data_IF_612635507427
#
_entry.id   IF_612635507427
#
_cell.length_a   1.000
_cell.length_b   1.000
_cell.length_c   1.000
_cell.angle_alpha   90.00
_cell.angle_beta   90.00
_cell.angle_gamma   90.00
#
_symmetry.space_group_name_H-M   'P 1'
#
loop_
_entity.id
_entity.type
_entity.pdbx_description
1 polymer ?
#
# COMPACT_ATOMS: atom_id res chain seq x y z
N UNK A 1 14.43 -9.36 25.62
CA UNK A 1 14.41 -10.58 24.75
C UNK A 1 13.27 -10.41 23.63
N UNK A 2 13.67 -10.91 22.38
CA UNK A 2 13.11 -10.67 21.54
C UNK A 2 11.05 -10.77 21.73
N UNK A 3 10.82 -11.88 22.40
CA UNK A 3 10.08 -12.26 23.56
C UNK A 3 9.06 -11.01 24.01
N UNK A 4 9.94 -10.21 24.55
CA UNK A 4 9.25 -9.21 25.76
C UNK A 4 9.01 -8.36 24.53
N UNK A 5 9.72 -7.70 23.79
CA UNK A 5 8.88 -7.16 22.48
C UNK A 5 7.80 -7.34 22.07
N UNK A 6 7.74 -8.73 21.75
CA UNK A 6 6.43 -8.91 20.99
C UNK A 6 5.72 -9.03 22.16
N UNK A 7 5.14 -9.32 23.28
CA UNK A 7 4.65 -9.33 24.26
C UNK A 7 3.74 -8.14 24.24
N UNK A 8 4.86 -7.36 24.39
CA UNK A 8 4.98 -5.51 24.24
C UNK A 8 3.73 -5.06 23.50
N UNK A 9 4.46 -5.16 21.94
CA UNK A 9 3.97 -4.86 21.31
C UNK A 9 2.22 -5.75 20.32
N UNK A 10 2.35 -7.33 20.72
CA UNK A 10 1.35 -7.82 20.70
C UNK A 10 0.73 -8.87 21.69
N UNK A 11 0.08 -7.59 23.08
CA UNK A 11 -0.66 -8.43 24.31
C UNK A 11 -1.56 -9.84 23.67
N UNK A 12 -0.89 -10.47 24.13
CA UNK A 12 -1.36 -12.04 23.45
C UNK A 12 -1.89 -12.02 25.44
N UNK A 13 -3.33 -12.63 25.34
CA UNK A 13 -3.47 -12.95 26.45
C UNK A 13 -3.99 -14.44 26.92
N UNK A 14 -4.37 -15.13 28.14
CA UNK A 14 -4.56 -15.89 28.62
C UNK A 14 -5.41 -16.71 27.97
N UNK A 15 -5.32 -18.24 27.20
CA UNK A 15 -6.38 -18.60 26.57
C UNK A 15 -7.18 -17.78 25.48
N UNK A 16 -6.14 -17.09 24.92
CA UNK A 16 -6.36 -16.59 23.56
C UNK A 16 -6.77 -17.75 22.51
N UNK A 17 -7.78 -17.79 21.28
CA UNK A 17 -7.92 -18.45 20.45
C UNK A 17 -6.77 -18.35 19.39
N UNK A 18 -6.13 -19.14 19.22
CA UNK A 18 -5.13 -18.48 17.67
C UNK A 18 -5.18 -20.11 17.03
N UNK A 19 -5.09 -19.80 15.48
CA UNK A 19 -5.09 -20.82 14.51
C UNK A 19 -3.71 -21.25 13.46
N UNK A 20 -3.10 -22.38 13.82
CA UNK A 20 -1.92 -22.78 13.25
C UNK A 20 -2.33 -23.42 12.05
N UNK A 21 -2.21 -22.78 10.65
CA UNK A 21 -1.95 -23.13 9.19
C UNK A 21 -1.12 -22.60 8.67
N UNK A 22 0.19 -21.95 8.82
CA UNK A 22 1.14 -21.82 8.53
C UNK A 22 1.80 -23.73 8.55
N UNK A 23 3.01 -23.66 7.77
CA UNK A 23 3.91 -24.74 7.80
C UNK A 23 4.85 -24.39 9.19
N UNK A 24 4.96 -26.03 9.97
CA UNK A 24 5.83 -25.86 11.24
C UNK A 24 6.70 -25.21 10.79
N UNK A 25 7.83 -25.44 9.61
CA UNK A 25 9.33 -24.58 9.32
C UNK A 25 8.99 -23.57 9.09
N UNK A 26 7.86 -22.47 8.98
CA UNK A 26 7.82 -20.93 9.02
C UNK A 26 8.42 -20.66 10.29
N UNK A 27 9.03 -19.18 10.24
CA UNK A 27 9.60 -18.50 11.32
C UNK A 27 7.96 -18.14 12.03
N UNK A 28 7.15 -17.98 10.82
CA UNK A 28 5.63 -17.39 11.49
C UNK A 28 4.79 -18.04 12.46
N UNK A 29 5.06 -19.54 12.10
CA UNK A 29 4.09 -20.43 12.95
C UNK A 29 5.31 -20.44 14.19
N UNK A 30 5.94 -20.85 14.19
CA UNK A 30 7.09 -20.61 15.47
C UNK A 30 6.99 -19.75 16.43
N UNK A 31 6.38 -18.33 15.77
CA UNK A 31 6.54 -17.21 16.76
C UNK A 31 5.20 -16.56 16.88
N UNK A 32 3.75 -17.53 16.09
CA UNK A 32 2.78 -17.04 16.36
C UNK A 32 1.68 -17.59 16.92
N UNK A 33 2.32 -19.33 16.98
CA UNK A 33 1.52 -20.41 17.92
C UNK A 33 2.45 -20.86 18.62
N UNK A 34 3.81 -21.34 18.14
CA UNK A 34 4.31 -22.30 19.42
C UNK A 34 4.97 -21.41 20.82
N UNK A 35 6.00 -20.01 20.11
CA UNK A 35 5.80 -18.97 21.63
C UNK A 35 5.00 -18.96 22.26
N UNK A 36 3.71 -18.09 21.94
CA UNK A 36 2.81 -17.85 22.33
C UNK A 36 2.25 -18.77 23.13
N UNK A 37 1.80 -19.79 22.74
CA UNK A 37 1.47 -21.10 23.33
C UNK A 37 2.37 -21.71 24.64
N UNK A 38 3.50 -21.42 24.93
CA UNK A 38 4.51 -22.14 25.77
C UNK A 38 4.70 -20.69 26.56
N UNK A 39 4.59 -19.57 26.24
CA UNK A 39 4.38 -18.33 26.79
C UNK A 39 3.34 -17.75 28.00
N UNK A 40 2.59 -17.98 27.09
CA UNK A 40 1.28 -17.36 27.61
C UNK A 40 -0.34 -18.38 27.83
N UNK A 41 -0.32 -19.48 27.41
CA UNK A 41 -1.00 -20.53 27.64
C UNK A 41 -2.32 -20.29 26.66
N UNK A 42 -2.00 -19.84 24.99
CA UNK A 42 -2.77 -19.39 24.73
C UNK A 42 -3.21 -21.31 23.68
N UNK A 43 -4.42 -21.10 23.26
CA UNK A 43 -5.18 -22.15 22.95
C UNK A 43 -4.78 -22.15 21.14
N UNK A 44 -4.56 -23.42 20.76
CA UNK A 44 -3.69 -23.60 19.11
C UNK A 44 -4.64 -24.59 18.86
N UNK A 45 -5.38 -24.60 17.69
CA UNK A 45 -6.56 -24.74 17.25
C UNK A 45 -5.66 -25.14 15.52
N UNK A 46 -5.67 -26.27 15.63
CA UNK A 46 -5.01 -26.61 14.11
C UNK A 46 -6.23 -26.85 12.59
N UNK A 47 -6.29 -26.37 11.82
CA UNK A 47 -6.90 -26.51 10.34
C UNK A 47 -7.34 -27.85 9.97
N UNK A 48 -8.38 -28.05 9.86
CA UNK A 48 -8.77 -29.45 8.99
C UNK A 48 -7.73 -30.01 7.87
N UNK A 49 -7.91 -28.46 7.05
CA UNK A 49 -7.58 -28.71 5.27
C UNK A 49 -6.75 -27.09 5.03
N UNK A 50 -5.65 -27.00 4.10
CA UNK A 50 -5.30 -25.60 3.64
C UNK A 50 -6.59 -24.84 3.19
N UNK A 51 -7.68 -25.72 2.29
CA UNK A 51 -9.17 -25.40 1.77
C UNK A 51 -10.09 -25.14 2.69
N UNK A 52 -9.54 -25.46 4.02
CA UNK A 52 -10.63 -25.11 5.31
C UNK A 52 -10.21 -23.60 5.98
N UNK A 53 -8.98 -23.58 5.70
CA UNK A 53 -9.04 -21.96 6.86
C UNK A 53 -9.46 -20.97 6.81
N UNK A 54 -10.47 -20.64 6.06
CA UNK A 54 -11.40 -19.80 5.68
C UNK A 54 -12.85 -20.11 7.23
N UNK A 55 -12.98 -20.79 6.65
CA UNK A 55 -14.34 -21.64 7.60
C UNK A 55 -13.95 -21.81 9.31
N UNK A 56 -12.66 -22.26 9.10
CA UNK A 56 -11.71 -22.32 10.81
C UNK A 56 -11.58 -21.28 11.04
N UNK A 57 -11.24 -20.22 10.42
CA UNK A 57 -10.94 -18.76 11.22
C UNK A 57 -12.38 -18.58 11.51
N UNK A 58 -13.53 -17.94 10.41
CA UNK A 58 -14.49 -18.03 11.12
C UNK A 58 -15.26 -18.59 12.44
N UNK A 59 -15.30 -19.86 12.52
CA UNK A 59 -15.28 -20.98 14.03
C UNK A 59 -14.65 -20.61 14.93
N UNK A 60 -13.33 -20.57 15.19
CA UNK A 60 -13.00 -20.26 15.99
C UNK A 60 -12.68 -18.90 16.45
N UNK A 61 -12.63 -18.32 15.19
CA UNK A 61 -12.66 -16.31 15.92
C UNK A 61 -11.55 -16.03 16.66
N UNK A 62 -9.73 -16.41 16.02
CA UNK A 62 -8.96 -15.60 16.46
C UNK A 62 -8.63 -14.71 17.08
N UNK A 63 -7.83 -14.29 18.23
CA UNK A 63 -7.79 -13.66 19.09
C UNK A 63 -6.82 -12.31 18.49
N UNK A 64 -5.65 -13.30 18.33
CA UNK A 64 -4.62 -12.99 17.51
C UNK A 64 -4.01 -13.28 15.86
N UNK A 65 -4.52 -12.38 14.42
CA UNK A 65 -4.67 -13.41 13.53
C UNK A 65 -3.56 -12.18 12.31
N UNK A 66 -2.45 -13.71 12.56
CA UNK A 66 -1.20 -12.97 11.06
C UNK A 66 -2.03 -13.33 9.45
N UNK A 67 -1.95 -13.01 8.85
CA UNK A 67 -2.45 -13.11 7.45
C UNK A 67 -1.09 -12.39 6.41
N UNK A 68 -1.17 -13.04 5.27
CA UNK A 68 0.04 -12.10 4.52
C UNK A 68 -1.33 -11.53 3.47
N UNK A 69 -0.26 -10.34 3.39
CA UNK A 69 -1.29 -9.50 2.06
C UNK A 69 -2.56 -10.09 1.10
N UNK A 70 -1.82 -11.23 0.58
CA UNK A 70 -2.98 -11.99 -0.34
C UNK A 70 -4.38 -12.40 -0.22
N UNK A 71 -3.91 -12.80 1.30
CA UNK A 71 -5.05 -13.41 2.41
C UNK A 71 -6.23 -12.38 2.63
N UNK A 72 -5.68 -11.22 2.82
CA UNK A 72 -6.73 -9.48 3.18
C UNK A 72 -7.20 -9.40 1.74
N UNK A 73 -6.18 -9.26 1.08
CA UNK A 73 -6.82 -8.85 -0.44
C UNK A 73 -8.32 -9.98 -1.16
N UNK A 74 -7.92 -11.43 -0.54
CA UNK A 74 -8.90 -11.90 -0.73
C UNK A 74 -10.17 -11.69 -0.35
N UNK A 75 -10.00 -11.73 1.42
CA UNK A 75 -11.26 -11.02 2.24
C UNK A 75 -12.09 -9.91 1.93
N UNK A 76 -11.09 -8.79 1.56
CA UNK A 76 -11.58 -7.52 0.76
C UNK A 76 -12.53 -8.03 -0.44
N UNK A 77 -11.85 -8.42 -1.31
CA UNK A 77 -12.43 -8.76 -2.59
C UNK A 77 -13.78 -9.94 -2.53
N UNK A 78 -14.35 -10.99 -1.25
CA UNK A 78 -14.84 -11.28 -0.73
C UNK A 78 -15.92 -10.53 -0.22
N UNK A 79 -15.76 -9.32 0.80
CA UNK A 79 -16.83 -8.48 1.27
C UNK A 79 -17.17 -8.09 -0.45
N UNK A 80 -16.53 -7.57 -0.82
CA UNK A 80 -17.41 -6.74 -2.05
C UNK A 80 -18.08 -7.57 -2.83
N UNK A 81 -17.78 -8.82 -3.13
CA UNK A 81 -18.57 -9.66 -4.07
C UNK A 81 -19.52 -10.41 -3.28
N UNK A 82 -19.52 -10.29 -2.31
CA UNK A 82 -21.15 -10.59 -1.29
C UNK A 82 -21.88 -9.61 -0.97
N UNK A 83 -21.49 -8.09 -0.73
CA UNK A 83 -22.10 -7.10 -0.99
C UNK A 83 -22.98 -6.95 -2.22
N UNK A 84 -22.75 -6.98 -3.26
CA UNK A 84 -22.91 -7.09 -5.01
C UNK A 84 -23.96 -8.11 -4.86
N UNK A 85 -24.02 -9.00 -3.99
CA UNK A 85 -24.77 -10.43 -4.33
C UNK A 85 -25.69 -10.15 -3.41
N UNK A 86 -25.98 -9.18 -2.08
CA UNK A 86 -27.07 -9.14 -1.22
C UNK A 86 -28.12 -8.08 -1.46
N UNK A 87 -29.16 -8.79 -0.82
CA UNK A 87 -30.57 -7.98 -0.98
C UNK A 87 -30.22 -6.52 -1.14
N UNK A 88 -31.17 -5.54 -1.82
CA UNK A 88 -31.13 -4.41 -1.88
C UNK A 88 -30.96 -3.69 -0.71
N UNK A 89 -31.68 -3.86 0.05
CA UNK A 89 -31.87 -3.39 1.81
C UNK A 89 -30.00 -3.58 1.95
N UNK A 90 -29.65 -4.68 2.30
CA UNK A 90 -28.48 -5.04 2.87
C UNK A 90 -27.29 -4.02 2.31
N UNK A 91 -27.22 -3.83 0.52
CA UNK A 91 -26.33 -3.12 0.13
C UNK A 91 -26.62 -2.01 0.38
N UNK A 92 -27.58 -1.16 0.34
CA UNK A 92 -28.00 0.24 1.09
C UNK A 92 -27.58 0.45 2.63
N UNK A 93 -27.43 -0.28 3.06
CA UNK A 93 -27.04 -0.01 4.52
C UNK A 93 -25.53 0.23 4.59
N UNK A 94 -25.53 -1.02 3.48
CA UNK A 94 -23.86 -0.77 3.78
C UNK A 94 -23.02 0.10 3.37
N UNK A 95 -23.62 0.81 1.93
CA UNK A 95 -23.36 1.77 1.14
C UNK A 95 -23.72 3.39 1.74
N UNK A 96 -24.50 3.29 2.74
CA UNK A 96 -25.03 4.36 4.00
C UNK A 96 -24.03 4.58 4.83
N UNK A 97 -23.55 3.03 5.34
CA UNK A 97 -22.45 3.11 6.54
C UNK A 97 -21.07 3.09 6.65
N UNK A 98 -20.63 2.86 4.97
CA UNK A 98 -19.38 2.61 4.97
C UNK A 98 -18.61 4.07 4.79
N UNK A 99 -19.01 5.21 4.29
CA UNK A 99 -18.70 6.40 4.42
C UNK A 99 -17.87 6.91 5.73
N UNK A 100 -19.27 6.59 6.94
CA UNK A 100 -18.65 6.76 8.58
C UNK A 100 -18.13 5.75 8.91
N UNK A 101 -17.20 4.71 8.43
CA UNK A 101 -16.42 3.61 8.34
C UNK A 101 -14.93 4.33 7.79
N UNK A 102 -15.20 4.95 7.11
CA UNK A 102 -13.83 5.35 6.44
C UNK A 102 -13.49 7.01 6.95
N UNK A 103 -14.37 7.84 7.02
CA UNK A 103 -14.20 8.47 7.96
C UNK A 103 -13.34 8.58 9.58
N UNK A 104 -14.15 7.45 10.03
CA UNK A 104 -13.37 7.24 11.41
C UNK A 104 -11.67 6.70 10.81
N UNK A 105 -11.52 5.72 10.17
CA UNK A 105 -10.52 5.41 9.70
C UNK A 105 -9.43 6.21 9.17
N UNK A 106 -9.79 7.20 8.44
CA UNK A 106 -9.22 8.31 7.90
C UNK A 106 -8.59 9.72 9.20
N UNK A 107 -9.83 9.53 9.94
CA UNK A 107 -8.97 10.93 11.17
C UNK A 107 -8.36 9.29 12.30
N UNK A 108 -7.92 8.30 12.25
CA UNK A 108 -7.54 7.73 12.67
C UNK A 108 -5.93 7.87 12.46
N UNK A 109 -5.80 7.69 10.87
CA UNK A 109 -4.60 7.51 10.56
C UNK A 109 -3.87 8.59 10.70
N UNK A 110 -4.81 10.17 10.11
CA UNK A 110 -4.47 11.66 10.53
C UNK A 110 -4.20 12.09 11.67
N UNK A 111 -4.90 11.24 13.28
CA UNK A 111 -4.46 11.50 14.34
C UNK A 111 -5.31 12.61 14.44
N UNK A 112 -6.74 12.83 13.79
CA UNK A 112 -7.41 13.92 14.07
C UNK A 112 -8.71 13.42 15.48
N UNK A 113 -9.47 14.56 16.03
CA UNK A 113 -10.06 14.29 16.90
C UNK A 113 -11.37 13.75 16.01
N UNK A 114 -11.82 12.98 16.32
CA UNK A 114 -13.11 11.88 15.90
C UNK A 114 -14.33 12.99 16.78
N UNK A 115 -15.32 13.97 15.75
CA UNK A 115 -16.16 15.09 16.21
C UNK A 115 -17.31 13.80 17.12
N UNK A 116 -18.04 14.02 17.68
CA UNK A 116 -19.18 13.03 18.72
C UNK A 116 -20.47 12.85 17.80
N UNK A 117 -20.70 13.59 16.65
CA UNK A 117 -21.25 13.25 15.69
C UNK A 117 -21.25 11.66 15.06
N UNK A 118 -19.86 12.12 14.65
CA UNK A 118 -19.19 10.72 13.62
C UNK A 118 -19.16 9.29 14.57
N UNK A 119 -18.50 9.65 15.46
CA UNK A 119 -18.46 8.70 16.74
C UNK A 119 -20.02 7.68 17.14
N UNK A 120 -20.91 8.65 17.01
CA UNK A 120 -22.49 8.45 17.21
C UNK A 120 -22.82 7.29 15.65
N UNK A 121 -22.86 7.95 14.94
CA UNK A 121 -22.79 7.72 13.84
C UNK A 121 -22.38 6.05 13.70
N UNK A 122 -20.99 6.16 13.80
CA UNK A 122 -19.97 4.42 13.94
C UNK A 122 -20.77 3.85 14.72
N UNK A 123 -20.75 4.15 15.93
CA UNK A 123 -21.80 3.27 16.92
C UNK A 123 -22.78 2.31 15.86
N UNK A 124 -23.65 3.22 15.50
CA UNK A 124 -24.85 2.53 14.49
C UNK A 124 -24.37 1.77 13.47
N UNK A 125 -23.38 2.37 12.80
CA UNK A 125 -23.09 1.42 11.67
C UNK A 125 -22.18 0.41 12.15
N UNK A 126 -21.31 0.33 13.59
CA UNK A 126 -20.95 -1.30 13.96
C UNK A 126 -21.67 -2.21 14.43
N UNK A 127 -23.13 -1.60 15.38
CA UNK A 127 -24.27 -2.63 15.39
C UNK A 127 -25.39 -3.09 14.03
N UNK A 128 -25.21 -2.13 13.05
CA UNK A 128 -26.59 -2.45 12.25
C UNK A 128 -25.51 -3.34 10.83
N UNK A 129 -24.19 -2.99 10.67
CA UNK A 129 -23.35 -3.65 9.43
C UNK A 129 -22.27 -4.21 9.67
N UNK A 130 -21.42 -3.25 11.07
CA UNK A 130 -20.20 -3.89 10.48
C UNK A 130 -19.67 -5.37 11.17
N UNK A 131 -20.14 -5.20 12.70
CA UNK A 131 -20.29 -6.31 13.70
C UNK A 131 -20.97 -7.50 12.84
N UNK A 132 -21.75 -7.83 12.39
CA UNK A 132 -22.29 -8.21 11.18
C UNK A 132 -21.38 -8.86 10.22
N UNK A 133 -20.85 -7.99 9.30
CA UNK A 133 -19.20 -8.51 8.61
C UNK A 133 -18.21 -9.31 9.12
N UNK A 134 -17.66 -8.35 10.24
CA UNK A 134 -16.67 -8.87 10.76
C UNK A 134 -17.47 -10.59 11.48
N UNK A 135 -18.10 -11.04 12.27
CA UNK A 135 -18.95 -12.47 12.40
C UNK A 135 -18.88 -13.22 11.25
N UNK A 136 -19.24 -12.77 10.22
CA UNK A 136 -19.08 -13.52 8.75
C UNK A 136 -17.24 -13.89 8.70
N UNK A 137 -16.38 -12.91 9.03
CA UNK A 137 -14.95 -13.24 8.37
C UNK A 137 -14.58 -13.86 9.90
N UNK A 138 -15.06 -13.64 10.64
CA UNK A 138 -14.44 -14.69 12.13
C UNK A 138 -13.99 -13.45 12.82
N UNK A 139 -13.98 -12.41 12.36
CA UNK A 139 -12.97 -11.11 13.21
C UNK A 139 -13.16 -10.28 14.44
N UNK A 140 -14.90 -10.60 14.78
CA UNK A 140 -15.36 -10.12 15.74
C UNK A 140 -14.53 -10.53 17.17
N UNK A 141 -13.71 -11.23 17.10
CA UNK A 141 -12.79 -11.41 18.32
C UNK A 141 -11.35 -11.50 18.20
N UNK A 142 -11.04 -11.08 17.39
CA UNK A 142 -9.79 -10.68 16.50
C UNK A 142 -9.17 -9.11 17.30
N UNK A 143 -8.39 -8.93 18.07
CA UNK A 143 -7.88 -7.46 18.81
C UNK A 143 -6.22 -7.39 17.98
N UNK A 144 -5.94 -8.49 17.03
CA UNK A 144 -4.63 -8.32 16.47
C UNK A 144 -4.91 -8.83 15.59
N UNK A 145 -5.17 -8.13 14.65
CA UNK A 145 -4.91 -8.75 13.08
C UNK A 145 -4.11 -8.34 12.41
N UNK A 146 -3.03 -9.01 11.67
CA UNK A 146 -1.73 -8.40 10.97
C UNK A 146 -1.53 -8.73 9.67
N UNK A 147 -0.77 -7.69 8.91
CA UNK A 147 -0.90 -8.30 7.43
C UNK A 147 0.99 -8.19 7.21
N UNK A 148 1.52 -9.37 7.18
CA UNK A 148 3.24 -8.62 6.96
C UNK A 148 3.52 -10.05 5.40
N UNK A 149 4.93 -10.03 5.53
CA UNK A 149 5.12 -10.68 3.98
C UNK A 149 5.56 -10.29 2.99
N UNK A 150 4.25 -9.25 3.01
CA UNK A 150 3.87 -8.27 1.45
C UNK A 150 3.37 -7.79 2.25
N UNK A 151 3.80 -6.29 1.03
CA UNK A 151 2.66 -4.91 1.44
C UNK A 151 1.32 -5.44 1.00
N UNK A 152 0.04 -4.61 1.73
CA UNK A 152 -1.09 -4.53 1.50
C UNK A 152 -1.58 -2.98 0.81
N UNK A 153 -2.55 -3.42 0.15
CA UNK A 153 -2.98 -1.87 -0.27
C UNK A 153 -3.23 -1.14 1.08
N UNK A 154 -3.41 0.13 0.21
CA UNK A 154 -3.58 1.25 1.51
C UNK A 154 -5.43 1.13 1.46
N UNK A 155 -5.85 0.69 0.33
CA UNK A 155 -7.30 0.92 0.15
C UNK A 155 -8.19 -0.69 0.54
N UNK A 156 -7.24 -1.82 1.26
CA UNK A 156 -7.84 -2.71 1.02
C UNK A 156 -7.40 -2.76 3.10
N UNK A 157 -6.32 -2.16 3.01
CA UNK A 157 -6.22 -1.24 4.85
C UNK A 157 -7.19 -0.47 5.10
N UNK A 158 -7.66 0.43 4.29
CA UNK A 158 -8.68 1.36 5.04
C UNK A 158 -10.21 0.73 4.80
N UNK A 159 -10.70 -0.03 3.92
CA UNK A 159 -11.53 -1.05 3.93
C UNK A 159 -11.96 -1.59 5.17
N UNK A 160 -10.66 -2.01 5.33
CA UNK A 160 -11.03 -3.15 6.80
C UNK A 160 -10.91 -2.60 8.02
N UNK A 161 -10.49 -1.59 8.18
CA UNK A 161 -10.05 -0.26 9.50
C UNK A 161 -11.46 0.24 8.95
N UNK A 162 -12.51 0.58 8.29
CA UNK A 162 -13.80 1.55 8.00
C UNK A 162 -15.27 0.50 8.24
N UNK A 163 -14.62 -0.98 8.07
CA UNK A 163 -15.23 -2.14 8.84
C UNK A 163 -15.02 -2.00 10.47
N UNK A 164 -14.15 -1.34 11.08
CA UNK A 164 -13.51 -1.32 12.23
C UNK A 164 -12.60 -2.77 12.40
N UNK A 165 -12.28 -3.57 11.30
CA UNK A 165 -10.92 -4.11 12.01
C UNK A 165 -9.71 -3.32 11.86
N UNK A 166 -8.55 -3.39 13.38
CA UNK A 166 -7.90 -2.85 13.47
C UNK A 166 -6.66 -3.76 12.83
N UNK A 167 -6.38 -3.39 11.78
CA UNK A 167 -5.52 -4.28 11.20
C UNK A 167 -3.91 -3.33 10.77
N UNK A 168 -2.83 -4.15 11.37
CA UNK A 168 -2.07 -3.23 11.48
C UNK A 168 -0.51 -4.50 10.37
N UNK A 169 0.15 -3.48 10.12
CA UNK A 169 1.06 -3.97 9.06
C UNK A 169 2.37 -4.43 9.88
N UNK A 170 3.44 -5.21 9.63
CA UNK A 170 4.33 -5.72 10.14
C UNK A 170 5.72 -6.16 9.42
N UNK A 171 7.14 -5.89 9.36
CA UNK A 171 8.15 -6.18 8.79
C UNK A 171 9.30 -6.94 9.53
N UNK A 172 9.55 -8.09 8.67
CA UNK A 172 10.50 -9.12 9.27
C UNK A 172 11.15 -9.93 8.15
N UNK A 173 11.95 -10.63 8.86
CA UNK A 173 12.66 -12.01 7.94
C UNK A 173 13.06 -13.01 8.91
N UNK A 174 12.91 -14.38 8.28
CA UNK A 174 13.88 -15.29 9.14
C UNK A 174 14.84 -14.78 9.38
N UNK A 175 16.08 -14.45 8.77
CA UNK A 175 17.26 -13.82 9.31
C UNK A 175 17.05 -13.04 10.96
N UNK A 176 16.03 -12.24 10.86
CA UNK A 176 15.79 -11.89 12.52
C UNK A 176 14.65 -12.62 13.37
N UNK A 177 14.72 -13.68 13.25
CA UNK A 177 13.26 -14.34 13.98
C UNK A 177 11.94 -14.05 13.67
N UNK A 178 11.44 -13.61 12.33
CA UNK A 178 10.04 -13.07 11.65
C UNK A 178 9.66 -12.04 11.70
N UNK A 179 9.38 -11.24 12.80
CA UNK A 179 8.88 -10.70 12.83
C UNK A 179 9.71 -9.06 13.88
N UNK A 180 10.28 -7.80 13.53
CA UNK A 180 10.80 -6.97 14.24
C UNK A 180 10.34 -5.80 14.35
N UNK A 181 9.49 -5.30 13.26
CA UNK A 181 8.50 -3.81 13.14
C UNK A 181 6.99 -3.86 13.07
N UNK A 182 6.47 -3.52 13.64
CA UNK A 182 4.87 -3.74 13.65
C UNK A 182 4.30 -2.07 14.08
N UNK A 183 3.51 -1.87 13.50
CA UNK A 183 2.45 -0.97 13.51
C UNK A 183 1.72 -1.12 14.73
N UNK A 184 1.79 -0.08 16.02
CA UNK A 184 1.11 -0.07 17.61
C UNK A 184 -0.06 0.77 17.71
N UNK A 185 -1.21 0.22 17.89
CA UNK A 185 -2.21 1.04 17.95
C UNK A 185 -2.69 2.18 18.51
N UNK A 186 -1.54 2.08 19.58
CA UNK A 186 -1.38 3.74 20.37
C UNK A 186 -1.17 5.02 19.65
N UNK A 187 -1.02 4.45 18.78
CA UNK A 187 -0.04 5.63 18.08
C UNK A 187 -0.80 6.72 16.77
N UNK A 188 -0.99 6.06 15.94
CA UNK A 188 -2.03 6.01 14.89
C UNK A 188 -1.47 5.18 13.88
N UNK A 189 -2.03 4.81 12.78
CA UNK A 189 -1.94 3.85 11.53
C UNK A 189 -2.14 4.26 9.83
N UNK A 190 -0.43 4.61 9.89
CA UNK A 190 -0.52 4.98 8.49
C UNK A 190 -0.76 3.53 7.32
N UNK A 191 -1.24 3.76 6.39
CA UNK A 191 -2.02 2.10 5.59
C UNK A 191 -0.42 2.25 5.18
N UNK A 192 0.50 2.94 4.78
CA UNK A 192 1.97 2.25 3.94
C UNK A 192 2.74 2.40 5.25
N UNK A 193 3.13 2.29 6.24
CA UNK A 193 4.04 2.50 7.70
C UNK A 193 4.06 0.75 7.68
N UNK A 194 5.19 0.27 7.96
CA UNK A 194 5.28 -1.17 9.09
C UNK A 194 5.25 -1.01 10.12
N UNK A 195 5.23 0.17 10.78
CA UNK A 195 5.59 0.56 12.39
C UNK A 195 7.00 0.83 12.91
N UNK A 196 7.14 0.90 14.23
CA UNK A 196 8.27 0.89 14.75
C UNK A 196 9.02 -0.20 15.18
N UNK A 197 10.37 -0.44 15.33
CA UNK A 197 11.53 -1.61 15.82
C UNK A 197 10.57 -1.61 17.54
N UNK A 198 10.50 -3.08 16.89
CA UNK A 198 10.10 -3.77 18.99
C UNK A 198 11.50 -3.01 19.61
N UNK A 199 10.77 -3.43 20.94
CA UNK A 199 12.53 -2.80 21.94
C UNK A 199 13.64 -4.08 22.26
N UNK A 200 14.81 -3.73 21.87
CA UNK A 200 15.76 -4.06 21.18
C UNK A 200 16.56 -4.03 20.20
N UNK A 201 15.23 -4.01 18.96
CA UNK A 201 15.60 -4.04 17.57
C UNK A 201 15.95 -2.71 17.13
N UNK A 202 17.34 -2.63 16.69
CA UNK A 202 17.85 -1.41 15.73
C UNK A 202 18.02 -1.82 14.59
N UNK A 203 17.46 -0.48 13.87
CA UNK A 203 17.09 -0.53 12.40
C UNK A 203 18.39 0.48 12.03
N UNK A 204 19.07 0.88 10.86
CA UNK A 204 20.09 1.48 10.59
C UNK A 204 19.28 1.41 8.38
N UNK A 205 19.62 3.09 8.13
CA UNK A 205 19.44 3.01 6.90
C UNK A 205 20.39 3.35 5.99
N UNK A 206 20.81 2.77 5.27
CA UNK A 206 22.58 2.38 4.74
C UNK A 206 22.71 4.11 3.79
N UNK A 207 23.29 4.82 3.00
CA UNK A 207 23.35 5.99 2.13
C UNK A 207 22.45 5.04 0.62
N UNK A 208 22.94 4.13 1.00
CA UNK A 208 22.04 3.65 -0.68
C UNK A 208 20.69 2.82 -0.26
N UNK A 209 19.69 3.35 1.02
CA UNK A 209 18.77 2.76 1.13
C UNK A 209 18.30 1.95 1.95
N UNK A 210 19.46 0.94 1.98
CA UNK A 210 19.06 -0.26 1.95
C UNK A 210 18.84 -0.59 4.07
N UNK A 211 17.74 -1.30 4.10
CA UNK A 211 17.46 -1.54 5.77
C UNK A 211 17.79 -2.56 6.36
N UNK A 212 19.02 -2.09 7.24
CA UNK A 212 19.38 -2.78 7.62
C UNK A 212 19.27 -3.18 9.30
N UNK A 213 18.85 -4.66 9.68
CA UNK A 213 18.50 -4.82 11.19
C UNK A 213 19.01 -5.78 11.96
N UNK A 214 19.24 -5.24 13.30
CA UNK A 214 20.25 -5.24 14.29
C UNK A 214 19.98 -5.64 15.53
N UNK A 215 20.54 -5.77 16.65
CA UNK A 215 20.27 -6.25 18.17
C UNK A 215 19.51 -7.58 18.41
N UNK A 216 18.57 -7.55 18.72
CA UNK A 216 17.79 -8.43 19.52
C UNK A 216 16.85 -9.45 18.34
N UNK A 217 16.58 -10.81 17.87
CA UNK A 217 16.71 -11.85 17.22
C UNK A 217 17.25 -11.53 15.70
N UNK A 218 18.44 -11.06 15.41
CA UNK A 218 19.23 -11.88 14.35
C UNK A 218 19.91 -12.86 14.62
N UNK A 219 19.92 -13.38 13.69
CA UNK A 219 20.29 -15.10 13.87
C UNK A 219 21.85 -14.97 13.65
N UNK A 220 22.52 -16.54 14.26
CA UNK A 220 24.17 -16.47 13.85
C UNK A 220 24.47 -16.11 12.58
N UNK A 221 23.74 -16.70 11.34
CA UNK A 221 24.37 -17.09 10.31
C UNK A 221 23.58 -18.13 9.59
N UNK A 222 23.97 -18.41 8.28
CA UNK A 222 23.42 -19.51 7.82
C UNK A 222 24.07 -21.09 8.15
N UNK A 223 23.21 -22.04 7.77
CA UNK A 223 24.08 -23.61 8.59
C UNK A 223 25.10 -23.39 7.29
N UNK A 224 26.33 -23.99 7.74
CA UNK A 224 27.54 -24.35 6.58
C UNK A 224 27.51 -23.84 5.41
N UNK A 225 27.06 -22.18 5.63
CA UNK A 225 27.49 -21.18 4.55
C UNK A 225 28.32 -20.29 5.23
N UNK A 226 29.12 -20.30 5.74
CA UNK A 226 30.14 -19.20 6.05
C UNK A 226 30.30 -17.66 4.82
N UNK A 227 30.52 -18.07 3.69
CA UNK A 227 31.06 -17.08 2.58
C UNK A 227 29.14 -16.37 3.02
N UNK A 228 27.82 -16.90 2.17
CA UNK A 228 26.60 -16.31 2.60
C UNK A 228 26.36 -15.93 3.73
N UNK A 229 26.82 -15.97 5.45
CA UNK A 229 26.65 -15.51 6.13
C UNK A 229 27.40 -13.66 6.36
N UNK A 230 28.69 -14.39 5.91
CA UNK A 230 29.60 -13.29 5.91
C UNK A 230 29.11 -12.31 5.36
N UNK A 231 28.45 -12.27 4.33
CA UNK A 231 28.02 -11.68 2.80
C UNK A 231 27.13 -10.53 3.78
N UNK A 232 26.04 -11.59 4.12
CA UNK A 232 24.53 -11.16 4.45
C UNK A 232 24.60 -10.43 6.39
N UNK A 233 25.61 -10.74 7.26
CA UNK A 233 25.96 -9.92 8.49
C UNK A 233 26.98 -9.86 8.69
N UNK A 234 27.40 -8.42 8.68
CA UNK A 234 28.14 -7.27 8.19
C UNK A 234 28.23 -6.44 9.50
N UNK A 235 28.72 -6.34 10.60
CA UNK A 235 28.90 -5.49 11.98
C UNK A 235 27.88 -5.33 13.00
N UNK A 236 27.41 -7.23 13.06
CA UNK A 236 26.10 -7.10 13.96
C UNK A 236 25.01 -6.65 13.22
N UNK A 237 24.77 -6.16 11.98
CA UNK A 237 23.73 -6.09 11.48
C UNK A 237 23.09 -7.25 10.47
N UNK A 238 21.91 -7.91 9.98
CA UNK A 238 21.99 -8.22 8.80
C UNK A 238 21.67 -7.21 7.47
N UNK A 239 21.82 -7.15 6.72
CA UNK A 239 21.52 -6.42 5.07
C UNK A 239 20.65 -7.43 4.82
N UNK A 240 19.39 -6.71 4.74
CA UNK A 240 17.88 -7.37 3.84
C UNK A 240 17.84 -7.46 2.77
N UNK A 241 18.65 -6.38 1.69
CA UNK A 241 18.60 -6.64 0.51
C UNK A 241 17.06 -5.04 0.17
N UNK A 242 16.47 -5.31 1.12
CA UNK A 242 15.15 -4.61 1.19
C UNK A 242 15.45 -2.57 1.44
N UNK A 243 15.19 -2.01 0.21
CA UNK A 243 15.06 -0.19 0.21
C UNK A 243 14.17 -0.09 1.12
N UNK A 244 14.09 1.13 1.57
CA UNK A 244 13.23 1.67 2.79
C UNK A 244 13.90 3.03 3.39
N UNK A 245 13.17 3.77 4.05
CA UNK A 245 13.43 4.73 5.04
C UNK A 245 12.81 4.78 6.44
N UNK A 246 13.11 5.63 7.27
CA UNK A 246 12.56 6.11 8.42
C UNK A 246 12.06 7.14 8.39
N UNK A 247 10.50 7.33 8.47
CA UNK A 247 10.44 9.06 8.75
C UNK A 247 10.48 9.57 9.94
N UNK A 248 10.38 10.87 10.55
CA UNK A 248 10.55 11.96 11.67
C UNK A 248 9.59 11.10 13.10
N UNK A 249 8.69 9.66 12.45
CA UNK A 249 7.96 9.55 13.31
C UNK A 249 8.40 8.27 14.03
N UNK A 250 9.50 7.89 13.89
CA UNK A 250 10.58 6.75 13.66
C UNK A 250 9.46 5.35 13.15
N UNK A 251 8.92 5.97 11.93
CA UNK A 251 8.12 5.05 11.40
C UNK A 251 8.62 4.30 10.50
N UNK A 252 8.89 2.40 9.78
CA UNK A 252 9.29 2.21 8.42
C UNK A 252 8.88 2.13 7.62
N UNK A 253 9.11 2.89 6.62
CA UNK A 253 8.62 2.44 4.88
C UNK A 253 9.29 1.74 4.45
N UNK A 254 9.12 0.43 4.31
CA UNK A 254 9.79 -0.33 2.88
C UNK A 254 9.47 -0.08 2.03
N UNK A 255 9.73 -0.38 0.63
CA UNK A 255 10.09 0.40 0.00
C UNK A 255 9.58 -0.85 -1.67
N UNK A 256 11.21 -1.11 -2.20
CA UNK A 256 11.19 -2.55 -2.54
C UNK A 256 12.27 -2.90 -2.53
N UNK A 257 12.90 -4.06 -3.08
CA UNK A 257 14.57 -4.35 -3.22
C UNK A 257 15.43 -3.32 -3.82
N UNK A 258 16.61 -3.60 -2.81
CA UNK A 258 17.99 -2.42 -3.34
C UNK A 258 18.41 -2.43 -4.79
N UNK A 259 18.11 -3.56 -5.12
CA UNK A 259 18.16 -3.87 -6.94
C UNK A 259 17.67 -3.21 -8.07
N UNK A 260 16.06 -3.15 -7.48
CA UNK A 260 15.07 -2.69 -8.04
C UNK A 260 15.09 -1.08 -8.10
N UNK A 261 16.04 -0.58 -6.84
CA UNK A 261 16.13 0.79 -7.13
C UNK A 261 16.33 1.55 -8.28
N UNK A 262 15.93 3.01 -8.53
CA UNK A 262 17.07 3.79 -9.46
C UNK A 262 17.47 4.86 -8.43
N UNK A 263 18.79 5.31 -9.38
CA UNK A 263 19.64 6.62 -8.43
C UNK A 263 19.12 8.10 -9.53
N UNK A 264 18.80 9.29 -8.74
CA UNK A 264 18.99 10.35 -9.48
C UNK A 264 20.65 10.92 -9.68
N UNK A 265 21.06 11.98 -10.29
CA UNK A 265 22.04 12.59 -10.56
C UNK A 265 22.64 13.35 -8.69
N UNK A 266 21.84 13.50 -7.75
CA UNK A 266 21.94 14.00 -6.64
C UNK A 266 22.37 12.37 -5.96
N UNK A 267 22.67 11.34 -6.38
CA UNK A 267 22.54 10.29 -5.82
C UNK A 267 21.33 9.73 -4.69
N UNK A 268 20.76 10.58 -4.58
CA UNK A 268 19.32 10.05 -4.15
C UNK A 268 18.84 8.82 -4.69
N UNK A 269 18.06 7.75 -3.92
CA UNK A 269 17.84 6.60 -4.77
C UNK A 269 15.64 6.40 -4.29
N UNK A 270 15.41 6.03 -5.44
CA UNK A 270 13.93 5.61 -5.31
C UNK A 270 13.19 4.71 -6.09
N UNK A 271 12.18 3.96 -6.33
CA UNK A 271 11.80 2.58 -6.49
C UNK A 271 10.41 3.70 -7.11
N UNK A 272 11.02 3.50 -8.52
CA UNK A 272 9.48 4.17 -9.43
C UNK A 272 8.30 3.18 -9.22
N UNK A 273 8.09 1.45 -9.39
CA UNK A 273 7.29 0.95 -9.00
C UNK A 273 6.46 0.90 -7.99
N UNK A 274 7.20 1.46 -6.21
CA UNK A 274 6.84 1.75 -5.40
C UNK A 274 5.73 2.70 -5.53
N UNK A 275 6.00 4.34 -6.08
CA UNK A 275 6.07 5.22 -6.33
C UNK A 275 4.52 5.29 -7.39
N UNK A 276 4.58 4.46 -8.40
CA UNK A 276 3.44 3.91 -9.12
C UNK A 276 2.37 3.56 -8.70
N UNK A 277 2.71 2.55 -7.81
CA UNK A 277 1.98 2.03 -6.91
C UNK A 277 0.89 2.60 -6.21
N UNK A 278 1.90 3.32 -5.33
CA UNK A 278 0.88 4.36 -4.54
C UNK A 278 0.20 5.74 -4.92
N UNK A 279 0.61 6.01 -6.41
CA UNK A 279 0.00 6.62 -7.45
C UNK A 279 -1.56 6.34 -7.70
N UNK A 280 -1.56 4.92 -8.35
CA UNK A 280 -2.36 4.13 -8.86
C UNK A 280 -3.31 3.61 -7.29
N UNK A 281 -3.27 3.95 -6.16
CA UNK A 281 -4.57 3.97 -5.27
C UNK A 281 -5.33 4.77 -5.04
N UNK A 282 -4.85 6.09 -5.89
CA UNK A 282 -5.94 7.29 -6.24
C UNK A 282 -6.55 6.17 -7.85
N UNK A 283 -8.36 6.54 -6.88
CA UNK A 283 -9.29 6.26 -8.05
C UNK A 283 -9.17 7.07 -8.92
N UNK A 284 -8.76 8.19 -9.21
CA UNK A 284 -8.39 8.88 -10.64
C UNK A 284 -7.24 8.83 -10.96
N UNK A 285 -6.16 7.50 -10.66
CA UNK A 285 -4.96 7.14 -11.48
C UNK A 285 -5.54 5.71 -12.08
N UNK A 286 -5.44 5.53 -13.20
CA UNK A 286 -5.63 4.40 -13.73
C UNK A 286 -3.99 3.65 -14.19
N UNK A 287 -3.13 4.01 -14.48
CA UNK A 287 -1.74 3.75 -14.55
C UNK A 287 -0.77 5.13 -14.14
N UNK A 288 0.13 4.92 -13.90
CA UNK A 288 1.64 6.01 -13.36
C UNK A 288 2.96 5.39 -14.16
N UNK A 289 3.31 6.20 -14.78
CA UNK A 289 4.79 5.88 -15.63
C UNK A 289 5.80 6.77 -14.37
N UNK A 290 6.49 5.98 -13.66
CA UNK A 290 7.67 7.27 -13.43
C UNK A 290 9.09 7.30 -13.56
N UNK A 291 9.54 7.85 -13.64
CA UNK A 291 10.75 8.70 -14.37
C UNK A 291 11.66 9.28 -13.20
N UNK A 292 13.01 8.82 -13.86
CA UNK A 292 13.94 9.86 -12.60
C UNK A 292 15.64 9.13 -12.74
N UNK A 293 15.65 8.11 -13.08
CA UNK A 293 16.98 7.34 -13.28
C UNK A 293 17.65 8.51 -14.34
N UNK A 294 19.33 8.79 -13.43
CA UNK A 294 20.05 9.73 -14.00
C UNK A 294 19.65 10.99 -14.32
N UNK A 295 18.75 11.39 -13.49
CA UNK A 295 18.08 12.49 -13.56
C UNK A 295 18.21 13.41 -12.54
N UNK A 296 17.62 14.45 -12.43
CA UNK A 296 17.55 15.85 -11.15
C UNK A 296 16.96 15.44 -10.69
N UNK A 297 16.06 14.89 -10.40
CA UNK A 297 15.02 14.98 -9.61
C UNK A 297 13.64 14.02 -10.20
N UNK A 298 12.95 13.11 -9.53
CA UNK A 298 11.76 12.06 -9.95
C UNK A 298 10.31 13.06 -10.77
N UNK A 299 10.06 12.49 -11.42
CA UNK A 299 8.86 12.64 -12.36
C UNK A 299 8.05 11.97 -13.05
N UNK A 300 6.61 12.55 -13.36
CA UNK A 300 5.50 11.04 -13.35
C UNK A 300 4.69 11.00 -14.91
N UNK A 301 4.41 10.57 -15.78
CA UNK A 301 3.29 10.59 -16.27
C UNK A 301 2.37 9.71 -16.18
N UNK A 302 1.29 10.72 -15.83
CA UNK A 302 -0.34 9.64 -15.15
C UNK A 302 -1.28 9.94 -16.25
N UNK A 303 -1.63 8.48 -15.97
CA UNK A 303 -2.84 7.72 -17.24
C UNK A 303 -4.05 8.04 -15.93
N UNK A 304 -4.88 9.15 -16.44
CA UNK A 304 -5.99 9.44 -15.49
C UNK A 304 -7.12 8.20 -15.67
N UNK A 305 -7.55 7.87 -15.14
CA UNK A 305 -9.45 7.12 -14.64
C UNK A 305 -10.27 7.62 -15.42
N UNK A 306 -10.46 7.68 -16.39
CA UNK A 306 -11.39 8.57 -17.38
C UNK A 306 -12.61 8.59 -16.62
N UNK A 307 -13.10 7.29 -16.47
CA UNK A 307 -14.59 6.70 -15.47
C UNK A 307 -14.83 8.02 -14.16
N UNK A 308 -14.08 7.06 -13.62
CA UNK A 308 -13.62 7.91 -11.61
C UNK A 308 -13.55 9.01 -11.96
N UNK A 309 -12.29 9.76 -12.81
CA UNK A 309 -12.43 11.21 -12.81
C UNK A 309 -13.70 11.77 -13.74
N UNK A 310 -14.21 11.15 -14.60
CA UNK A 310 -15.18 11.90 -15.10
C UNK A 310 -16.69 12.20 -14.21
N UNK A 311 -16.79 11.01 -13.32
CA UNK A 311 -17.88 10.95 -12.57
C UNK A 311 -17.39 12.55 -11.63
N UNK A 312 -16.60 12.18 -11.30
CA UNK A 312 -16.44 13.45 -10.15
C UNK A 312 -16.73 14.68 -10.91
N UNK A 313 -16.12 15.03 -12.21
CA UNK A 313 -16.16 16.19 -12.82
C UNK A 313 -17.60 16.69 -13.05
N UNK A 314 -18.69 15.20 -13.14
CA UNK A 314 -19.92 15.77 -13.11
C UNK A 314 -20.65 16.45 -12.26
N UNK A 315 -19.84 15.77 -10.87
CA UNK A 315 -20.51 16.05 -9.34
C UNK A 315 -19.91 17.24 -9.05
N UNK A 316 -19.36 18.01 -9.81
CA UNK A 316 -18.41 19.35 -9.46
C UNK A 316 -18.40 19.97 -10.60
N UNK A 317 -19.78 20.22 -11.48
CA UNK A 317 -20.39 20.58 -12.64
C UNK A 317 -19.56 20.82 -13.79
N UNK A 318 -18.37 20.05 -14.10
CA UNK A 318 -17.22 20.18 -14.22
C UNK A 318 -17.60 19.89 -16.38
N UNK A 319 -17.91 20.83 -17.52
CA UNK A 319 -18.48 19.97 -18.59
C UNK A 319 -16.91 19.92 -19.11
N UNK A 320 -17.21 17.71 -19.88
CA UNK A 320 -16.34 18.08 -20.31
C UNK A 320 -16.93 16.81 -21.73
N UNK A 321 -16.21 16.80 -22.52
CA UNK A 321 -16.70 16.11 -23.99
C UNK A 321 -15.45 14.78 -24.17
N UNK A 322 -14.60 15.08 -23.85
CA UNK A 322 -14.13 13.73 -24.65
C UNK A 322 -12.62 13.24 -23.30
N UNK A 323 -11.11 12.40 -23.06
CA UNK A 323 -10.42 12.00 -22.40
C UNK A 323 -9.60 13.10 -22.45
N UNK A 324 -9.41 13.75 -23.84
CA UNK A 324 -7.93 14.73 -24.28
C UNK A 324 -8.81 16.23 -23.05
N UNK A 325 -10.12 16.43 -23.07
CA UNK A 325 -10.61 17.54 -23.05
C UNK A 325 -10.65 17.49 -21.53
N UNK A 326 -11.03 16.78 -20.88
CA UNK A 326 -11.38 16.53 -19.77
C UNK A 326 -9.31 16.79 -19.10
N UNK A 327 -8.82 16.23 -19.67
CA UNK A 327 -6.80 16.60 -18.54
C UNK A 327 -7.04 18.18 -19.01
N UNK A 328 -7.39 18.95 -19.82
CA UNK A 328 -7.28 20.32 -20.04
C UNK A 328 -7.75 20.92 -18.57
N UNK A 329 -8.46 20.00 -18.06
CA UNK A 329 -9.52 21.16 -17.36
C UNK A 329 -8.07 21.41 -15.84
N UNK A 330 -8.30 22.68 -15.41
CA UNK A 330 -7.63 23.14 -13.83
C UNK A 330 -8.16 22.09 -12.85
N UNK A 331 -9.12 22.04 -12.70
CA UNK A 331 -10.02 21.58 -11.75
C UNK A 331 -9.25 19.74 -11.85
N UNK A 332 -9.14 18.94 -12.81
CA UNK A 332 -8.39 17.71 -12.87
C UNK A 332 -7.09 17.70 -12.56
N UNK A 333 -6.33 18.92 -13.22
CA UNK A 333 -4.68 18.73 -12.99
C UNK A 333 -4.51 19.33 -11.42
N UNK A 334 -5.45 19.68 -10.64
CA UNK A 334 -5.50 20.34 -9.28
C UNK A 334 -5.66 19.08 -8.25
N UNK A 335 -6.68 18.27 -8.37
CA UNK A 335 -7.28 17.00 -8.07
C UNK A 335 -6.08 16.02 -8.39
N UNK A 336 -5.32 15.81 -9.42
CA UNK A 336 -4.23 14.81 -9.60
C UNK A 336 -3.08 15.31 -8.68
N UNK A 337 -2.77 16.70 -8.83
CA UNK A 337 -1.56 17.38 -7.74
C UNK A 337 -1.64 16.67 -6.34
N UNK A 338 -3.48 16.89 -5.72
CA UNK A 338 -3.53 16.71 -4.68
C UNK A 338 -3.28 15.17 -4.08
N UNK A 339 -3.13 14.34 -5.25
CA UNK A 339 -2.83 13.00 -5.12
C UNK A 339 -1.63 12.81 -5.18
N UNK A 340 -0.38 13.57 -5.42
CA UNK A 340 1.07 13.40 -6.03
C UNK A 340 1.46 14.36 -4.60
N UNK A 341 0.87 15.24 -4.20
CA UNK A 341 1.29 15.37 -2.72
C UNK A 341 0.98 14.56 -1.53
N UNK A 342 0.15 13.62 -1.59
CA UNK A 342 -0.12 12.86 -0.49
C UNK A 342 0.61 11.53 -0.80
N UNK A 343 0.89 11.16 -2.41
CA UNK A 343 1.88 10.41 -2.23
C UNK A 343 3.65 11.23 -1.44
N UNK A 344 3.56 12.20 -2.19
CA UNK A 344 5.03 13.16 -1.84
C UNK A 344 5.17 13.10 -0.32
N UNK A 345 4.13 13.24 0.76
CA UNK A 345 4.48 13.41 2.37
C UNK A 345 4.89 12.20 2.85
N UNK A 346 4.91 11.07 1.56
CA UNK A 346 5.20 9.88 2.01
C UNK A 346 6.40 9.27 1.23
N UNK A 347 6.95 10.48 0.79
CA UNK A 347 8.71 10.13 0.52
C UNK A 347 9.89 11.03 0.91
N UNK A 348 11.01 10.26 0.65
CA UNK A 348 11.78 11.56 1.35
C UNK A 348 12.28 12.61 0.16
N UNK A 349 12.18 13.89 1.38
CA UNK A 349 12.40 15.05 0.40
C UNK A 349 13.45 15.34 -1.08
N UNK A 350 14.59 14.43 -0.72
CA UNK A 350 15.52 14.03 -1.84
C UNK A 350 14.60 13.36 -3.35
N UNK A 351 13.63 12.42 -2.61
CA UNK A 351 12.75 11.54 -4.04
C UNK A 351 10.94 11.65 -4.19
N UNK A 352 10.92 13.11 -3.68
CA UNK A 352 9.24 13.51 -4.32
C UNK A 352 9.38 13.83 -5.44
N UNK A 353 8.38 13.61 -6.30
CA UNK A 353 7.64 13.84 -7.56
C UNK A 353 7.93 15.43 -7.61
N UNK A 354 8.47 15.93 -8.31
CA UNK A 354 8.67 17.24 -8.58
C UNK A 354 8.03 17.67 -9.84
N UNK A 355 7.74 16.93 -10.62
CA UNK A 355 6.50 17.11 -11.80
C UNK A 355 6.09 16.29 -12.25
N UNK A 356 4.93 16.27 -12.79
CA UNK A 356 4.12 15.07 -13.55
C UNK A 356 2.86 16.00 -15.05
N UNK A 357 2.84 14.91 -15.80
CA UNK A 357 2.28 15.23 -17.00
C UNK A 357 0.62 14.39 -16.78
N UNK A 358 -0.32 14.54 -17.13
CA UNK A 358 -1.54 13.62 -17.51
C UNK A 358 -1.44 13.40 -19.01
N UNK A 359 -1.55 12.26 -19.19
CA UNK A 359 -1.35 11.82 -20.78
C UNK A 359 -3.12 12.13 -21.58
N UNK A 360 -3.19 12.64 -22.13
CA UNK A 360 -4.16 12.82 -23.02
C UNK A 360 -5.14 11.65 -23.44
N UNK A 361 -4.34 10.40 -23.70
CA UNK A 361 -4.34 9.01 -23.63
C UNK A 361 -4.54 8.60 -22.58
N UNK A 362 -4.93 6.80 -22.37
CA UNK A 362 -4.59 5.67 -21.49
C UNK A 362 -3.15 5.30 -22.30
N UNK A 363 -2.84 4.58 -21.05
CA UNK A 363 -1.57 3.51 -21.55
C UNK A 363 -2.58 1.95 -22.60
N UNK A 364 -1.50 2.30 -23.60
CA UNK A 364 -2.75 0.75 -24.32
C UNK A 364 -1.81 -0.54 -24.22
N UNK A 365 -1.55 -1.63 -23.88
CA UNK A 365 -0.94 -2.76 -24.32
C UNK A 365 -0.81 -3.25 -26.19
N UNK A 366 -2.33 -2.54 -26.60
CA UNK A 366 -2.08 -2.60 -28.38
C UNK A 366 -1.05 -2.07 -29.16
N UNK A 367 -0.55 -0.67 -28.38
CA UNK A 367 0.08 -0.17 -28.61
C UNK A 367 1.82 -0.12 -28.21
N UNK A 368 1.87 -1.83 -27.58
CA UNK A 368 3.04 -1.89 -26.70
C UNK A 368 3.70 -1.15 -25.57
N UNK A 369 2.92 -0.04 -25.11
CA UNK A 369 2.74 0.31 -23.61
C UNK A 369 2.90 -0.05 -22.57
N UNK A 370 1.62 -1.37 -22.39
CA UNK A 370 1.85 -1.68 -21.28
C UNK A 370 2.17 -3.35 -22.09
N UNK A 371 2.75 -4.30 -21.22
CA UNK A 371 2.12 -6.10 -20.94
C UNK A 371 0.22 -6.34 -21.21
N UNK A 372 0.00 -7.44 -21.86
CA UNK A 372 -1.41 -7.88 -21.40
C UNK A 372 -1.37 -8.13 -20.02
N UNK A 373 -1.09 -8.40 -19.36
CA UNK A 373 -0.40 -8.28 -18.15
C UNK A 373 -0.87 -6.68 -17.29
N UNK A 374 -0.60 -5.66 -18.20
CA UNK A 374 -0.86 -4.32 -17.98
C UNK A 374 0.97 -3.93 -16.99
N UNK A 375 1.88 -4.73 -17.35
CA UNK A 375 2.71 -4.26 -16.87
C UNK A 375 3.63 -2.91 -17.53
N UNK A 376 4.03 -2.21 -17.32
CA UNK A 376 4.40 -1.14 -18.11
C UNK A 376 6.02 -2.03 -18.61
N UNK A 377 6.14 -1.10 -19.95
CA UNK A 377 7.39 -1.60 -20.76
C UNK A 377 8.15 -0.17 -20.83
N UNK A 378 8.51 0.26 -19.90
CA UNK A 378 9.60 0.98 -19.70
C UNK A 378 10.73 1.62 -20.46
N UNK A 379 11.41 0.66 -20.93
CA UNK A 379 12.00 0.99 -22.39
C UNK A 379 11.47 1.51 -22.92
N UNK A 380 10.65 0.69 -23.86
CA UNK A 380 9.91 1.07 -25.05
C UNK A 380 9.37 2.66 -24.63
N UNK A 381 8.80 2.98 -23.44
CA UNK A 381 7.70 4.18 -23.25
C UNK A 381 9.02 5.50 -23.02
N UNK A 382 9.94 5.03 -22.71
CA UNK A 382 10.78 6.29 -22.19
C UNK A 382 11.18 6.64 -24.02
N UNK A 383 11.34 5.88 -24.98
CA UNK A 383 11.71 6.01 -26.05
C UNK A 383 10.57 7.01 -26.95
N UNK A 384 9.31 6.23 -26.56
CA UNK A 384 8.17 6.61 -26.67
C UNK A 384 7.96 8.05 -26.79
N UNK A 385 8.02 8.21 -25.47
CA UNK A 385 7.86 9.61 -24.79
C UNK A 385 9.07 10.82 -24.54
N UNK A 386 10.06 10.43 -25.35
CA UNK A 386 11.43 11.15 -25.21
C UNK A 386 11.19 12.46 -25.10
N UNK A 387 10.42 12.94 -26.25
CA UNK A 387 9.86 14.59 -26.43
C UNK A 387 9.46 14.84 -25.32
N UNK A 388 8.08 14.49 -24.49
CA UNK A 388 7.37 14.91 -23.32
C UNK A 388 8.71 14.84 -22.18
N UNK A 389 9.41 13.79 -22.18
CA UNK A 389 10.33 13.71 -20.70
C UNK A 389 11.18 14.72 -20.94
N UNK A 390 11.51 14.81 -21.92
CA UNK A 390 12.48 15.91 -22.20
C UNK A 390 12.48 17.16 -21.59
N UNK A 391 10.97 17.53 -21.85
CA UNK A 391 10.54 18.58 -21.83
C UNK A 391 9.98 18.85 -19.90
N UNK A 392 9.80 17.73 -19.24
CA UNK A 392 9.69 18.02 -18.18
C UNK A 392 10.81 18.25 -17.39
N UNK A 393 12.17 18.09 -18.08
CA UNK A 393 13.15 18.44 -17.40
C UNK A 393 13.65 19.99 -18.11
N UNK A 394 13.47 20.38 -19.31
CA UNK A 394 13.90 21.29 -20.13
C UNK A 394 13.12 22.35 -19.65
N UNK A 395 12.51 22.81 -18.45
CA UNK A 395 11.73 23.96 -17.97
C UNK A 395 10.62 24.65 -18.71
N UNK A 396 9.88 23.71 -19.65
CA UNK A 396 9.05 24.02 -20.61
C UNK A 396 7.78 23.87 -19.14
N UNK A 397 6.83 25.13 -19.88
CA UNK A 397 5.73 24.64 -18.93
C UNK A 397 4.68 23.75 -19.72
N UNK A 398 4.21 23.89 -21.38
CA UNK A 398 3.56 22.67 -21.76
C UNK A 398 4.22 22.30 -23.11
N UNK A 399 3.69 21.28 -23.72
CA UNK A 399 4.42 20.81 -25.09
C UNK A 399 2.62 20.38 -25.35
N UNK A 400 3.00 20.64 -26.88
CA UNK A 400 2.25 20.53 -27.99
C UNK A 400 2.39 18.99 -28.25
N UNK A 401 1.69 18.25 -28.31
CA UNK A 401 1.26 16.60 -29.35
C UNK A 401 0.37 16.92 -30.27
N UNK A 402 0.90 16.17 -31.32
CA UNK A 402 0.47 15.72 -32.82
C UNK A 402 0.06 14.35 -32.39
N UNK A 403 -1.41 14.40 -32.50
CA UNK A 403 -2.14 13.25 -31.92
C UNK A 403 -3.23 13.08 -33.38
N UNK A 404 -3.31 11.56 -33.65
CA UNK A 404 -4.37 11.50 -35.00
C UNK A 404 -5.61 10.92 -34.32
N UNK A 405 -6.67 11.69 -34.49
CA UNK A 405 -7.77 11.16 -33.33
C UNK A 405 -8.25 10.26 -34.92
N UNK A 406 -8.57 9.23 -34.62
CA UNK A 406 -9.90 8.70 -35.50
C UNK A 406 -11.43 8.21 -34.95
N UNK A 407 -12.38 9.07 -35.95
CA UNK A 407 -13.51 9.27 -35.57
C UNK A 407 -14.31 8.01 -35.60
N UNK A 408 -15.50 7.57 -34.78
CA UNK A 408 -15.98 6.04 -35.30
C UNK A 408 -16.79 6.20 -37.18
N UNK A 409 -16.59 7.62 -37.57
CA UNK A 409 -16.63 7.56 -38.83
C UNK A 409 -15.47 7.01 -40.46
N UNK A 410 -14.52 6.49 -38.99
CA UNK A 410 -13.03 6.42 -39.98
C UNK A 410 -12.42 7.46 -40.17
N UNK A 411 -13.05 8.62 -40.16
CA UNK A 411 -12.09 9.67 -40.53
C UNK A 411 -10.96 9.83 -39.51
N UNK A 412 -9.85 10.59 -39.93
CA UNK A 412 -8.19 10.73 -38.98
C UNK A 412 -8.44 12.23 -39.19
N UNK A 413 -8.45 12.75 -38.41
CA UNK A 413 -8.11 14.38 -38.03
C UNK A 413 -6.79 13.99 -37.01
N UNK A 414 -5.56 15.44 -37.56
CA UNK A 414 -4.88 15.62 -36.43
C UNK A 414 -4.91 16.43 -35.70
N UNK A 415 -4.85 16.58 -34.39
CA UNK A 415 -5.68 17.29 -33.22
C UNK A 415 -4.10 17.22 -32.68
N UNK A 416 -3.61 18.76 -32.36
CA UNK A 416 -2.69 19.31 -31.20
C UNK A 416 -3.22 19.94 -29.91
N UNK A 417 -2.60 18.86 -29.16
CA UNK A 417 -3.23 18.84 -27.87
C UNK A 417 -2.05 19.19 -26.87
N UNK A 418 -2.15 20.23 -25.74
CA UNK A 418 -1.48 20.84 -24.94
C UNK A 418 -1.27 19.81 -24.18
N UNK A 419 -0.06 19.65 -23.57
CA UNK A 419 0.40 18.89 -22.19
C UNK A 419 1.01 19.73 -21.19
N UNK A 420 -0.28 20.27 -19.90
CA UNK A 420 0.41 20.57 -19.11
C UNK A 420 1.58 20.14 -18.34
N UNK A 421 2.83 20.67 -18.03
CA UNK A 421 3.62 20.28 -16.73
C UNK A 421 3.26 20.61 -15.87
N UNK A 422 3.18 20.31 -14.68
CA UNK A 422 2.92 20.44 -13.53
C UNK A 422 3.86 20.64 -12.68
N UNK A 423 4.20 21.75 -12.02
CA UNK A 423 5.16 21.21 -10.90
C UNK A 423 4.51 21.07 -9.41
N UNK A 424 5.23 20.61 -9.07
CA UNK A 424 4.85 20.00 -7.32
C UNK A 424 5.49 20.92 -6.41
N UNK A 425 4.48 21.72 -5.92
CA UNK A 425 5.41 22.70 -4.63
C UNK A 425 5.44 21.88 -3.33
N UNK A 426 6.50 22.21 -2.85
CA UNK A 426 6.59 21.04 -1.69
C UNK A 426 5.73 21.77 -0.46
#
# INVERSE_FOLDING_TARGET
SLFQGWNAALPWKARDENISFLPPAWIGEQIFTVAPNLGKGIVVNFIEKAETVRSDIREIGPGVLLLGARHWEMTCSEIQAKIIDSPFWKRFLFHLFLPVGYKIAQAQEEREKVGWLWRFLDFFAYWAVFRHLQDKLGLTKTHSPISAGAALSPDNFRLLRAIGVPIVQGYGSTEVSGLDVLQIEKDFYRSEGSGQPFPGVEIRITEDGEILLGGVGVVKGYYKRPEETAKSFQGGYFHTGDGGYMDEEGELYVIDRVRDMQTLNSGGKFSPTYIEGRLKFSPFIKDAMVIGHQRDYVTAVLDMDFENTGRWAERNHLPYTSHPDLTQKAEVRKLLADVVHRVNATLPETTRLKKFIILHKGFDPDEAELTRTRKLRREFMEQRYEKMLSAMYGGQKEIEIESTVTYQDGRKSLMRIPIFIVTVQD
#
